data_IF_799659197787
#
_entry.id   IF_799659197787
#
_cell.length_a   1.000
_cell.length_b   1.000
_cell.length_c   1.000
_cell.angle_alpha   90.00
_cell.angle_beta   90.00
_cell.angle_gamma   90.00
#
_symmetry.space_group_name_H-M   'P 1'
#
loop_
_entity.id
_entity.type
_entity.pdbx_description
1 polymer ?
#
# COMPACT_ATOMS: atom_id res chain seq x y z
N UNK A 1 -3.21 26.80 29.05
CA UNK A 1 -3.63 26.50 27.88
C UNK A 1 -2.94 26.15 26.83
N UNK A 2 -2.02 25.35 26.26
CA UNK A 2 -1.42 24.62 25.10
C UNK A 2 -2.54 25.28 23.75
N UNK A 3 -1.24 26.33 23.03
CA UNK A 3 -2.11 26.42 21.70
C UNK A 3 -1.20 25.60 20.97
N UNK A 4 -2.02 24.56 20.30
CA UNK A 4 -1.76 23.37 18.86
C UNK A 4 -1.17 24.20 18.30
N UNK A 5 -0.37 23.63 17.40
CA UNK A 5 -0.35 24.10 15.47
C UNK A 5 -0.02 22.86 14.96
N UNK A 6 -1.27 22.28 14.26
CA UNK A 6 -1.08 21.29 13.42
C UNK A 6 -0.52 21.22 11.65
N UNK A 7 0.47 21.19 11.39
CA UNK A 7 1.15 21.54 10.13
C UNK A 7 1.68 20.47 9.18
N UNK A 8 1.50 19.79 8.33
CA UNK A 8 1.72 18.40 7.34
C UNK A 8 3.23 19.43 6.97
N UNK A 9 4.30 18.83 6.83
CA UNK A 9 5.77 18.84 6.73
C UNK A 9 6.13 17.23 5.64
N UNK A 10 7.29 17.66 4.90
CA UNK A 10 7.34 16.80 4.38
C UNK A 10 9.41 16.91 4.83
N UNK A 11 9.77 15.38 4.97
CA UNK A 11 10.75 15.27 5.46
C UNK A 11 11.76 15.06 4.72
N UNK A 12 13.03 16.37 4.49
CA UNK A 12 14.29 16.99 3.24
C UNK A 12 15.22 15.66 4.12
N UNK A 13 16.15 15.86 2.86
CA UNK A 13 16.92 15.31 3.10
C UNK A 13 17.82 15.24 4.15
N UNK A 14 18.82 13.86 5.05
CA UNK A 14 18.98 13.83 6.15
C UNK A 14 18.09 13.59 7.61
N UNK A 15 16.80 13.79 7.25
CA UNK A 15 15.88 13.87 7.91
C UNK A 15 15.07 15.07 8.64
N UNK A 16 15.35 16.61 7.81
CA UNK A 16 14.91 17.70 8.44
C UNK A 16 13.64 18.01 8.63
N UNK A 17 12.65 18.10 9.25
CA UNK A 17 11.61 18.60 9.32
C UNK A 17 12.02 20.07 9.50
N UNK A 18 11.31 20.79 7.99
CA UNK A 18 11.02 22.33 8.46
C UNK A 18 9.58 22.22 8.82
N UNK A 19 9.34 23.52 9.62
CA UNK A 19 8.08 24.09 10.29
C UNK A 19 8.42 25.41 9.73
N UNK A 20 7.57 26.14 9.30
CA UNK A 20 7.70 27.60 9.34
C UNK A 20 6.35 28.56 9.78
N UNK A 21 6.39 29.02 10.94
CA UNK A 21 4.91 29.68 11.89
C UNK A 21 5.09 30.99 12.12
N UNK A 22 4.87 31.85 11.33
CA UNK A 22 5.20 33.33 12.10
C UNK A 22 4.22 33.57 12.85
N UNK A 23 3.32 32.99 13.65
CA UNK A 23 2.52 33.55 15.05
C UNK A 23 2.79 32.96 16.26
N UNK A 24 4.25 32.28 15.74
CA UNK A 24 5.28 31.50 16.95
C UNK A 24 6.22 32.75 17.47
N UNK A 25 6.06 33.41 18.72
CA UNK A 25 6.63 34.56 18.96
C UNK A 25 7.92 34.19 19.27
N UNK A 26 8.85 34.99 19.05
CA UNK A 26 10.67 34.66 19.28
C UNK A 26 10.88 34.66 20.81
N UNK A 27 11.79 33.38 21.04
CA UNK A 27 12.08 33.09 22.25
C UNK A 27 10.91 32.17 23.16
N UNK A 28 10.19 31.58 22.67
CA UNK A 28 8.96 30.99 23.19
C UNK A 28 9.60 29.82 23.11
N UNK A 29 9.66 29.07 24.10
CA UNK A 29 9.76 27.78 24.32
C UNK A 29 9.09 26.16 23.41
N UNK A 30 9.01 25.65 22.42
CA UNK A 30 7.81 25.15 22.14
C UNK A 30 7.88 23.70 22.06
N UNK A 31 7.07 23.03 22.54
CA UNK A 31 6.74 21.44 22.47
C UNK A 31 7.16 20.61 20.66
N UNK A 32 7.27 19.90 20.38
CA UNK A 32 7.15 19.47 18.52
C UNK A 32 6.85 17.68 19.04
N UNK A 33 5.78 17.54 18.40
CA UNK A 33 5.58 16.65 18.38
C UNK A 33 5.70 15.81 17.27
N UNK A 34 6.23 14.54 16.73
CA UNK A 34 6.29 14.28 14.55
C UNK A 34 5.33 13.15 14.89
N UNK A 35 4.01 13.14 14.02
CA UNK A 35 3.27 11.75 13.50
C UNK A 35 4.25 11.34 12.07
N UNK A 36 4.42 10.66 12.27
CA UNK A 36 4.95 9.86 10.78
C UNK A 36 3.54 9.03 10.31
N UNK A 37 3.33 9.36 9.12
CA UNK A 37 2.24 8.59 8.23
C UNK A 37 2.40 7.55 7.91
N UNK A 38 2.15 6.27 7.64
CA UNK A 38 2.53 5.44 7.58
C UNK A 38 2.96 5.41 5.54
N UNK A 39 3.58 5.68 4.55
CA UNK A 39 3.96 5.40 3.51
C UNK A 39 2.43 4.39 3.02
N UNK A 40 1.44 4.49 2.49
CA UNK A 40 0.56 3.33 2.05
C UNK A 40 2.09 2.61 1.28
N UNK A 41 2.29 1.30 1.79
CA UNK A 41 3.16 0.72 0.92
C UNK A 41 2.24 0.46 -0.02
N UNK A 42 2.59 0.71 -1.64
CA UNK A 42 2.04 0.33 -2.84
C UNK A 42 1.24 -0.96 -2.63
N UNK A 43 0.33 -1.16 -2.06
CA UNK A 43 -0.38 -2.33 -2.89
C UNK A 43 -0.96 -2.57 -4.34
N UNK A 44 0.22 -3.00 -4.49
CA UNK A 44 -0.38 -3.68 -6.16
C UNK A 44 -1.72 -4.22 -5.68
N UNK A 45 -2.43 -3.66 -6.97
CA UNK A 45 -3.52 -3.97 -6.98
C UNK A 45 -3.72 -5.21 -7.44
N UNK A 46 -5.23 -5.78 -6.51
CA UNK A 46 -5.16 -7.41 -6.68
C UNK A 46 -4.68 -7.80 -8.34
N UNK A 47 -5.60 -6.94 -9.30
CA UNK A 47 -5.55 -6.98 -10.52
C UNK A 47 -4.49 -7.32 -11.16
N UNK A 48 -3.08 -7.07 -10.41
CA UNK A 48 -1.78 -7.45 -10.96
C UNK A 48 -1.61 -8.70 -10.93
N UNK A 49 -2.15 -9.68 -10.36
CA UNK A 49 -2.09 -10.85 -10.17
C UNK A 49 -2.78 -11.78 -11.00
N UNK A 50 -3.44 -11.41 -11.78
CA UNK A 50 -4.90 -11.99 -13.25
C UNK A 50 -3.59 -12.24 -14.22
N UNK A 51 -3.32 -13.68 -14.12
CA UNK A 51 -2.28 -14.31 -15.40
C UNK A 51 -0.86 -14.00 -15.29
N UNK A 52 -0.31 -14.31 -13.62
CA UNK A 52 0.66 -13.93 -13.02
C UNK A 52 1.06 -15.52 -12.54
N UNK A 53 0.40 -16.56 -12.11
CA UNK A 53 0.35 -17.64 -11.51
C UNK A 53 0.58 -18.93 -13.01
N UNK A 54 1.47 -19.43 -12.38
CA UNK A 54 1.71 -20.74 -13.61
C UNK A 54 0.19 -21.10 -13.54
N UNK A 55 -0.47 -21.40 -15.04
CA UNK A 55 -1.63 -22.20 -15.15
C UNK A 55 -1.55 -23.80 -14.26
N UNK A 56 -3.14 -24.35 -13.85
CA UNK A 56 -2.98 -25.75 -13.71
C UNK A 56 -2.31 -27.00 -14.70
N UNK A 57 -2.93 -26.41 -15.98
CA UNK A 57 -2.02 -27.64 -16.67
C UNK A 57 -1.43 -26.29 -18.11
N UNK A 58 -0.57 -27.36 -18.22
CA UNK A 58 0.51 -26.92 -19.18
C UNK A 58 -0.26 -26.68 -20.81
N UNK A 59 -1.06 -27.15 -21.61
CA UNK A 59 -1.53 -27.35 -22.54
C UNK A 59 -2.84 -27.21 -22.39
N UNK A 60 -3.98 -26.18 -23.73
CA UNK A 60 -5.17 -26.88 -23.75
C UNK A 60 -5.83 -27.88 -23.63
N UNK A 61 -5.26 -28.74 -24.62
CA UNK A 61 -5.83 -29.74 -24.75
C UNK A 61 -5.85 -30.70 -23.95
N UNK A 62 -4.96 -30.51 -22.87
CA UNK A 62 -4.84 -30.87 -21.33
C UNK A 62 -5.94 -30.81 -20.56
N UNK A 63 -7.00 -29.53 -20.60
CA UNK A 63 -7.72 -29.05 -20.30
C UNK A 63 -9.10 -29.73 -20.33
N UNK A 64 -9.09 -29.91 -22.08
CA UNK A 64 -10.25 -30.62 -22.57
C UNK A 64 -10.42 -31.60 -22.35
N UNK A 65 -9.03 -32.45 -21.99
CA UNK A 65 -9.20 -34.05 -21.52
C UNK A 65 -9.39 -34.49 -20.35
N UNK A 66 -9.62 -32.96 -19.28
CA UNK A 66 -9.67 -33.60 -17.74
C UNK A 66 -11.31 -32.79 -17.73
N UNK A 67 -11.84 -32.52 -17.91
CA UNK A 67 -13.36 -31.72 -18.14
C UNK A 67 -13.90 -32.59 -18.87
N UNK A 68 -13.72 -33.34 -20.15
CA UNK A 68 -14.29 -34.89 -20.53
C UNK A 68 -14.57 -35.37 -19.58
N UNK A 69 -13.14 -36.37 -19.19
CA UNK A 69 -13.29 -37.17 -18.18
C UNK A 69 -14.34 -36.73 -17.47
N UNK A 70 -14.09 -35.88 -16.49
CA UNK A 70 -14.91 -35.34 -15.04
C UNK A 70 -16.34 -35.42 -15.08
N UNK A 71 -16.82 -34.93 -17.02
CA UNK A 71 -17.97 -34.92 -17.17
C UNK A 71 -18.67 -36.50 -17.53
N UNK A 72 -18.05 -37.44 -18.07
CA UNK A 72 -17.75 -38.46 -18.37
C UNK A 72 -18.37 -40.00 -17.21
N UNK A 73 -17.74 -39.45 -15.95
CA UNK A 73 -17.69 -39.93 -14.66
C UNK A 73 -19.19 -39.11 -13.78
N UNK A 74 -19.29 -38.04 -14.09
CA UNK A 74 -20.67 -37.79 -13.93
C UNK A 74 -22.13 -38.65 -14.26
N UNK A 75 -22.14 -39.14 -15.41
CA UNK A 75 -22.81 -39.48 -16.23
C UNK A 75 -22.64 -41.11 -15.67
N UNK A 76 -22.02 -41.50 -15.27
CA UNK A 76 -22.00 -43.18 -15.18
C UNK A 76 -22.57 -43.36 -13.48
#
# INVERSE_FOLDING_TARGET
MLKGLRQKAVVKPGGVVQICSPELPTGATVEIIVLISPTDQSKSSLTSFIGSAKGSFATPEEVDKFISQERDAWES
#
